data_IF_943757773280
#
_entry.id   IF_943757773280
#
_cell.length_a   1.000
_cell.length_b   1.000
_cell.length_c   1.000
_cell.angle_alpha   90.00
_cell.angle_beta   90.00
_cell.angle_gamma   90.00
#
_symmetry.space_group_name_H-M   'P 1'
#
loop_
_entity.id
_entity.type
_entity.pdbx_description
1 polymer ?
#
# COMPACT_ATOMS: atom_id res chain seq x y z
N UNK A 1 13.36 -64.12 4.22
CA UNK A 1 12.85 -63.17 4.03
C UNK A 1 11.94 -61.81 4.83
N UNK A 2 13.22 -60.83 5.00
CA UNK A 2 12.83 -59.72 6.08
C UNK A 2 12.73 -58.22 5.77
N UNK A 3 11.61 -58.33 5.14
CA UNK A 3 11.08 -56.28 4.80
C UNK A 3 11.21 -55.88 5.87
N UNK A 4 11.33 -55.05 6.57
CA UNK A 4 11.88 -54.26 8.12
C UNK A 4 11.87 -52.82 7.51
N UNK A 5 11.32 -52.00 7.45
CA UNK A 5 10.90 -50.91 7.31
C UNK A 5 12.22 -50.13 7.71
N UNK A 6 12.13 -49.04 6.52
CA UNK A 6 13.57 -47.81 6.36
C UNK A 6 12.01 -46.28 6.49
N UNK A 7 11.05 -46.28 6.88
CA UNK A 7 9.96 -45.67 6.72
C UNK A 7 9.14 -44.33 7.74
N UNK A 8 10.28 -44.20 8.67
CA UNK A 8 10.21 -44.00 10.10
C UNK A 8 10.70 -41.99 10.69
N UNK A 9 11.14 -41.75 9.56
CA UNK A 9 12.25 -40.36 9.84
C UNK A 9 11.27 -39.53 8.92
N UNK A 10 9.72 -39.29 8.25
CA UNK A 10 9.65 -37.93 8.13
C UNK A 10 8.11 -37.65 8.56
N UNK A 11 8.25 -38.05 9.85
CA UNK A 11 6.57 -37.50 10.49
C UNK A 11 6.73 -36.36 11.46
N UNK A 12 8.03 -35.96 12.03
CA UNK A 12 8.53 -35.07 13.19
C UNK A 12 9.11 -33.53 13.12
N UNK A 13 8.68 -33.22 11.70
CA UNK A 13 8.34 -31.90 11.48
C UNK A 13 7.87 -31.17 12.47
N UNK A 14 7.57 -30.31 13.38
CA UNK A 14 6.68 -29.96 14.50
C UNK A 14 5.59 -29.07 13.25
N UNK A 15 4.52 -29.79 12.78
CA UNK A 15 3.41 -28.87 11.83
C UNK A 15 2.86 -28.10 12.72
N UNK A 16 2.97 -27.50 13.92
CA UNK A 16 2.73 -26.71 15.11
C UNK A 16 3.73 -24.81 14.55
N UNK A 17 4.84 -25.42 13.75
CA UNK A 17 5.84 -24.31 13.44
C UNK A 17 5.49 -23.51 12.14
N UNK A 18 4.87 -24.80 11.14
CA UNK A 18 4.94 -24.23 9.58
C UNK A 18 3.05 -23.90 9.96
N UNK A 19 2.30 -24.22 10.97
CA UNK A 19 0.84 -23.25 11.07
C UNK A 19 0.75 -22.08 11.33
N UNK A 20 1.92 -21.86 12.53
CA UNK A 20 2.22 -20.51 12.90
C UNK A 20 2.67 -19.17 11.96
N UNK A 21 3.89 -19.78 10.82
CA UNK A 21 4.61 -19.41 9.56
C UNK A 21 3.49 -18.95 8.88
N UNK A 22 2.60 -19.82 8.46
CA UNK A 22 0.98 -19.53 7.67
C UNK A 22 0.51 -18.56 7.61
N UNK A 23 -0.13 -18.46 9.27
CA UNK A 23 -0.90 -17.63 9.98
C UNK A 23 -0.31 -16.41 10.01
N UNK A 24 0.85 -16.37 10.35
CA UNK A 24 1.81 -14.79 10.28
C UNK A 24 1.98 -14.49 8.82
N UNK A 25 2.23 -15.22 7.76
CA UNK A 25 2.29 -14.73 6.16
C UNK A 25 0.92 -14.41 5.44
N UNK A 26 -0.10 -14.65 5.93
CA UNK A 26 -1.30 -14.41 6.03
C UNK A 26 -1.82 -12.95 6.05
N UNK A 27 -1.52 -13.21 7.87
CA UNK A 27 -2.12 -11.68 8.04
C UNK A 27 -0.94 -10.62 7.63
N UNK A 28 0.09 -10.67 7.09
CA UNK A 28 1.59 -9.62 6.50
C UNK A 28 0.46 -9.71 5.18
N UNK A 29 0.15 -10.44 4.29
CA UNK A 29 -0.18 -10.04 3.06
C UNK A 29 -1.45 -9.23 3.25
N UNK A 30 -2.63 -9.61 4.46
CA UNK A 30 -3.81 -9.25 4.34
C UNK A 30 -3.25 -7.58 4.62
N UNK A 31 -2.39 -7.17 5.76
CA UNK A 31 -1.52 -5.45 5.81
C UNK A 31 -1.32 -5.05 4.09
N UNK A 32 -0.65 -5.39 3.40
CA UNK A 32 -0.49 -5.27 2.27
C UNK A 32 -1.49 -4.84 1.46
N UNK A 33 -2.67 -5.43 1.20
CA UNK A 33 -3.67 -5.47 0.98
C UNK A 33 -4.58 -4.26 1.35
N UNK A 34 -4.65 -4.01 2.83
CA UNK A 34 -4.73 -2.49 3.40
C UNK A 34 -4.23 -1.34 3.34
N UNK A 35 -3.31 -1.76 2.79
CA UNK A 35 -1.88 -0.48 2.48
C UNK A 35 -2.21 -0.13 1.16
N UNK A 36 -2.60 -1.02 0.35
CA UNK A 36 -2.91 -0.62 -1.49
C UNK A 36 -4.25 0.25 -1.22
N UNK A 37 -5.29 -0.61 -0.34
CA UNK A 37 -6.68 -0.13 -0.45
C UNK A 37 -6.61 1.23 -0.25
N UNK A 38 -6.35 1.83 0.60
CA UNK A 38 -6.27 3.17 0.98
C UNK A 38 -4.95 3.89 0.65
N UNK A 39 -4.09 3.80 -0.51
CA UNK A 39 -3.17 3.94 -1.52
C UNK A 39 -4.36 4.66 -2.70
N UNK A 40 -5.05 3.76 -3.04
CA UNK A 40 -6.07 3.59 -3.93
C UNK A 40 -6.74 4.62 -3.60
N UNK A 41 -7.54 4.68 -2.30
CA UNK A 41 -8.66 5.72 -2.43
C UNK A 41 -7.78 6.95 -2.36
N UNK A 42 -6.65 7.32 -1.69
CA UNK A 42 -5.81 8.62 -1.78
C UNK A 42 -5.94 8.92 -3.40
N UNK A 43 -5.42 8.08 -4.36
CA UNK A 43 -5.32 7.97 -5.46
C UNK A 43 -6.10 8.74 -6.18
N UNK A 44 -7.65 8.32 -5.48
CA UNK A 44 -8.61 8.55 -6.55
C UNK A 44 -9.03 9.91 -6.31
N UNK A 45 -8.71 10.21 -4.84
CA UNK A 45 -8.84 11.94 -4.20
C UNK A 45 -8.03 12.79 -5.44
N UNK A 46 -6.96 12.43 -5.46
CA UNK A 46 -6.00 13.09 -5.86
C UNK A 46 -5.90 13.42 -7.77
N UNK A 47 -6.68 12.54 -8.27
CA UNK A 47 -7.36 12.57 -9.15
C UNK A 47 -8.06 13.60 -9.75
N UNK A 48 -9.30 13.17 -8.65
CA UNK A 48 -10.73 14.44 -8.82
C UNK A 48 -10.11 16.02 -8.59
N UNK A 49 -8.78 15.92 -7.73
CA UNK A 49 -8.09 17.50 -7.72
C UNK A 49 -7.52 17.69 -8.76
N UNK A 50 -6.76 16.66 -9.61
CA UNK A 50 -5.61 16.81 -10.57
C UNK A 50 -6.87 17.44 -12.03
N UNK A 51 -7.79 17.08 -11.99
CA UNK A 51 -9.23 17.32 -12.70
C UNK A 51 -9.60 18.91 -12.39
N UNK A 52 -9.67 18.56 -11.16
CA UNK A 52 -10.30 20.80 -10.37
C UNK A 52 -9.79 21.41 -11.26
N UNK A 53 -7.66 21.07 -11.47
CA UNK A 53 -7.17 22.21 -11.00
C UNK A 53 -7.60 22.93 -12.75
N UNK A 54 -7.93 21.90 -14.25
CA UNK A 54 -8.52 22.51 -15.18
C UNK A 54 -9.82 23.40 -15.27
N UNK A 55 -10.88 23.02 -14.32
CA UNK A 55 -11.88 23.43 -14.15
C UNK A 55 -11.98 24.38 -12.76
N UNK A 56 -11.62 25.62 -12.65
CA UNK A 56 -11.47 26.15 -11.32
C UNK A 56 -12.88 26.36 -10.92
N UNK A 57 -13.97 27.47 -11.90
CA UNK A 57 -14.84 27.43 -11.40
C UNK A 57 -15.98 27.18 -11.02
N UNK A 58 -15.77 25.12 -11.11
CA UNK A 58 -16.64 24.10 -10.84
C UNK A 58 -16.57 23.77 -9.59
N UNK A 59 -15.06 24.05 -8.89
CA UNK A 59 -14.74 23.61 -7.54
C UNK A 59 -14.40 24.68 -6.49
N UNK A 60 -14.93 24.51 -5.39
CA UNK A 60 -14.86 25.58 -4.47
C UNK A 60 -14.31 25.38 -3.36
N UNK A 61 -13.18 25.77 -2.42
CA UNK A 61 -12.47 25.64 -2.05
C UNK A 61 -12.78 24.64 -1.01
N UNK A 62 -13.99 24.70 -0.17
CA UNK A 62 -14.47 23.18 0.70
C UNK A 62 -14.26 22.49 -0.16
N UNK A 63 -14.59 21.80 -1.07
CA UNK A 63 -14.45 20.77 -1.77
C UNK A 63 -13.49 20.30 -1.77
N UNK A 64 -11.97 20.93 -2.33
CA UNK A 64 -10.58 20.77 -2.03
C UNK A 64 -10.59 20.63 -1.03
N UNK A 65 -10.56 20.99 0.15
CA UNK A 65 -10.48 20.51 1.46
C UNK A 65 -11.10 19.26 1.82
N UNK A 66 -12.34 19.23 1.52
CA UNK A 66 -12.97 17.97 1.78
C UNK A 66 -12.29 16.29 1.61
N UNK A 67 -11.43 17.07 -0.12
CA UNK A 67 -10.56 16.16 -0.72
C UNK A 67 -9.18 15.84 0.04
N UNK A 68 -8.81 17.00 0.74
CA UNK A 68 -7.53 16.81 1.29
C UNK A 68 -7.88 16.24 2.66
N UNK A 69 -8.76 16.36 3.12
CA UNK A 69 -8.89 16.50 4.76
C UNK A 69 -9.12 14.66 4.51
N UNK A 70 -10.30 13.63 3.61
CA UNK A 70 -10.23 12.33 3.01
C UNK A 70 -9.13 11.73 2.34
N UNK A 71 -7.94 12.39 1.99
CA UNK A 71 -6.71 11.85 1.98
C UNK A 71 -5.70 11.69 2.79
N UNK A 72 -6.26 12.56 4.19
CA UNK A 72 -5.15 12.70 5.08
C UNK A 72 -5.89 11.76 6.30
N UNK A 73 -6.87 11.52 6.32
CA UNK A 73 -7.50 10.45 6.95
C UNK A 73 -6.93 8.95 6.39
N UNK A 74 -7.27 8.50 5.02
CA UNK A 74 -6.11 7.42 4.23
C UNK A 74 -4.82 7.54 4.62
N UNK A 75 -4.35 8.83 4.85
CA UNK A 75 -2.86 8.44 4.98
C UNK A 75 -2.73 8.03 6.27
N UNK A 76 -3.48 8.28 7.36
CA UNK A 76 -3.54 7.71 8.45
C UNK A 76 -3.50 6.69 9.11
N UNK A 77 -5.29 6.00 8.17
CA UNK A 77 -4.95 4.57 8.53
C UNK A 77 -3.79 3.79 7.97
N UNK A 78 -3.57 4.34 6.51
CA UNK A 78 -2.00 3.51 5.52
C UNK A 78 -0.93 3.44 7.01
N UNK A 79 -0.62 4.56 7.36
CA UNK A 79 0.50 4.48 8.65
C UNK A 79 0.04 3.11 9.77
N UNK A 80 -1.56 3.36 10.34
CA UNK A 80 -1.55 2.46 10.92
C UNK A 80 -1.27 0.66 10.98
N UNK A 81 -1.83 0.55 9.43
CA UNK A 81 -0.99 -0.76 8.79
C UNK A 81 -0.13 -0.89 8.70
N UNK A 82 0.84 0.00 8.29
CA UNK A 82 2.33 0.01 7.92
C UNK A 82 2.71 -0.45 9.40
N UNK A 83 2.42 0.41 10.28
CA UNK A 83 3.15 -0.01 11.67
C UNK A 83 2.48 -2.05 12.40
N UNK A 84 1.28 -2.22 11.71
CA UNK A 84 1.09 -3.39 11.98
C UNK A 84 1.57 -4.59 10.87
N UNK A 85 2.13 -4.09 9.91
CA UNK A 85 2.93 -4.89 9.47
C UNK A 85 4.38 -5.06 10.01
N UNK A 86 4.78 -4.08 10.51
CA UNK A 86 6.00 -3.99 10.81
C UNK A 86 6.01 -5.08 11.60
N UNK A 87 5.40 -5.35 12.46
CA UNK A 87 5.07 -6.27 13.94
C UNK A 87 4.96 -7.40 13.64
N UNK A 88 4.55 -7.71 12.11
CA UNK A 88 4.57 -9.14 11.39
C UNK A 88 5.90 -9.94 10.70
N UNK A 89 6.86 -8.25 10.53
CA UNK A 89 7.43 -8.93 9.77
C UNK A 89 8.58 -10.12 9.82
N UNK A 90 8.73 -10.66 11.05
CA UNK A 90 9.26 -11.81 11.32
C UNK A 90 8.14 -13.32 10.58
N UNK A 91 7.11 -12.93 10.54
CA UNK A 91 6.57 -14.01 10.28
C UNK A 91 5.81 -13.98 8.45
N UNK A 92 6.22 -12.63 8.04
CA UNK A 92 6.30 -12.16 6.58
C UNK A 92 7.05 -12.82 5.78
N UNK A 93 6.57 -13.36 4.17
CA UNK A 93 7.73 -13.73 3.07
C UNK A 93 8.70 -12.82 2.98
N UNK A 94 10.27 -13.25 2.22
CA UNK A 94 11.08 -11.77 1.72
C UNK A 94 10.41 -11.02 0.88
N UNK A 95 9.31 -11.66 -0.05
CA UNK A 95 8.32 -11.03 -0.91
C UNK A 95 7.64 -9.70 -0.64
N UNK A 96 6.88 -10.43 0.72
CA UNK A 96 6.15 -9.47 1.64
C UNK A 96 6.95 -8.26 2.15
N UNK A 97 7.90 -8.47 2.52
CA UNK A 97 9.08 -7.13 3.53
C UNK A 97 9.52 -6.43 2.28
N UNK A 98 10.04 -6.84 1.27
CA UNK A 98 10.64 -6.36 0.25
C UNK A 98 9.63 -5.09 -0.11
N UNK A 99 8.08 -5.63 -0.68
CA UNK A 99 7.01 -4.84 -0.85
C UNK A 99 6.96 -3.69 -0.19
N UNK A 100 7.20 -4.30 1.65
CA UNK A 100 6.62 -3.28 2.36
C UNK A 100 7.41 -2.29 2.13
N UNK A 101 9.07 -2.55 2.27
CA UNK A 101 9.82 -1.55 2.42
C UNK A 101 9.61 -0.41 1.20
N UNK A 102 9.27 -1.14 0.08
CA UNK A 102 9.06 -0.31 -1.02
C UNK A 102 7.71 0.84 -0.58
N UNK A 103 6.61 0.26 -0.02
CA UNK A 103 5.13 0.99 -0.27
C UNK A 103 5.86 1.85 0.81
N UNK A 104 6.83 1.53 2.30
CA UNK A 104 7.00 2.84 3.34
C UNK A 104 7.73 3.75 2.49
N UNK A 105 8.48 3.63 1.59
CA UNK A 105 9.34 4.89 1.00
C UNK A 105 8.10 5.96 0.18
N UNK A 106 7.58 5.02 -0.95
CA UNK A 106 6.06 6.38 -1.19
C UNK A 106 5.60 6.48 0.10
N UNK A 107 4.85 5.78 1.07
CA UNK A 107 3.84 5.89 1.66
C UNK A 107 4.41 7.58 2.63
N UNK A 108 5.91 7.59 3.15
CA UNK A 108 6.85 8.39 3.53
C UNK A 108 6.31 10.24 2.64
N UNK A 109 6.64 10.04 1.06
CA UNK A 109 6.29 10.86 0.70
C UNK A 109 4.87 11.71 0.00
N UNK A 110 4.17 10.48 0.07
CA UNK A 110 2.80 10.55 -0.05
C UNK A 110 2.14 11.59 1.22
N UNK A 111 2.59 10.87 2.70
CA UNK A 111 2.16 11.89 3.63
C UNK A 111 2.72 13.34 3.88
N UNK A 112 3.75 13.67 3.25
CA UNK A 112 4.51 14.77 2.84
C UNK A 112 3.58 15.52 2.36
N UNK A 113 3.26 14.79 1.21
CA UNK A 113 3.26 15.82 0.13
C UNK A 113 1.09 16.11 0.17
N UNK A 114 0.79 15.26 0.82
CA UNK A 114 -0.76 15.50 1.48
C UNK A 114 -0.47 16.62 2.38
N UNK A 115 0.14 16.83 3.39
CA UNK A 115 0.58 17.65 4.47
C UNK A 115 1.18 19.33 3.64
N UNK A 116 1.85 19.09 2.88
CA UNK A 116 2.03 20.47 2.06
C UNK A 116 0.92 20.71 0.46
N UNK A 117 0.02 20.09 0.66
CA UNK A 117 -1.33 20.26 -0.35
C UNK A 117 -2.32 20.89 0.71
N UNK A 118 -2.13 20.59 1.96
CA UNK A 118 -3.43 21.07 2.87
C UNK A 118 -2.70 22.20 3.37
N UNK A 119 -0.97 22.96 3.72
CA UNK A 119 -0.55 24.10 4.06
C UNK A 119 -1.13 24.55 2.96
N UNK A 120 -0.46 24.62 1.90
CA UNK A 120 -0.83 25.38 0.63
C UNK A 120 -2.46 25.76 0.53
N UNK A 121 -3.20 24.54 0.71
CA UNK A 121 -4.51 25.02 0.44
C UNK A 121 -5.12 26.54 1.75
N UNK A 122 -4.71 26.19 2.73
CA UNK A 122 -5.09 26.78 4.17
C UNK A 122 -4.49 28.23 4.07
N UNK A 123 -2.92 28.60 3.76
CA UNK A 123 -2.72 29.44 3.72
C UNK A 123 -2.96 30.73 2.48
N UNK A 124 -4.08 30.21 1.51
CA UNK A 124 -4.13 30.80 0.52
C UNK A 124 -5.24 31.55 0.64
N UNK A 125 -5.10 32.72 0.14
CA UNK A 125 -5.79 33.86 0.94
C UNK A 125 -7.36 34.18 -0.39
N UNK A 126 -7.07 33.31 -1.38
CA UNK A 126 -8.15 33.44 -2.55
C UNK A 126 -7.62 32.33 -3.30
N UNK A 127 -9.08 31.96 -4.47
CA UNK A 127 -9.36 30.55 -4.82
C UNK A 127 -8.08 30.65 -5.41
N UNK A 128 -7.99 31.94 -6.63
CA UNK A 128 -6.78 31.67 -7.67
C UNK A 128 -5.31 31.13 -6.84
N UNK A 129 -5.02 31.67 -5.86
CA UNK A 129 -3.64 30.85 -4.83
C UNK A 129 -4.09 29.42 -4.74
N UNK A 130 -5.12 28.66 -4.64
CA UNK A 130 -5.56 27.32 -4.49
C UNK A 130 -5.10 26.57 -6.03
N UNK A 131 -5.19 27.44 -6.94
CA UNK A 131 -4.94 27.01 -8.01
C UNK A 131 -3.93 27.35 -8.79
N UNK A 132 -2.64 27.54 -7.83
CA UNK A 132 -1.50 27.93 -7.74
C UNK A 132 -0.79 26.40 -8.49
N UNK A 133 0.48 26.59 -9.19
CA UNK A 133 1.51 25.73 -9.96
C UNK A 133 2.55 24.63 -8.23
N UNK A 134 2.44 24.81 -7.38
CA UNK A 134 2.64 24.79 -6.07
C UNK A 134 1.80 23.93 -5.61
N UNK A 135 0.01 23.92 -5.73
CA UNK A 135 -0.54 23.09 -5.28
C UNK A 135 -0.66 21.87 -6.18
N UNK A 136 -0.40 22.38 -7.59
CA UNK A 136 -0.87 21.24 -8.67
C UNK A 136 0.17 20.54 -8.55
N UNK A 137 1.39 20.76 -8.40
CA UNK A 137 2.43 19.82 -8.12
C UNK A 137 2.29 19.11 -6.79
N UNK A 138 2.01 19.63 -5.39
CA UNK A 138 1.75 18.45 -4.35
C UNK A 138 0.76 18.07 -4.70
N UNK A 139 -0.84 18.29 -5.43
CA UNK A 139 -1.88 17.77 -6.10
C UNK A 139 -0.87 16.14 -6.67
N UNK A 140 -0.43 16.44 -7.96
CA UNK A 140 0.32 15.78 -8.55
C UNK A 140 1.06 14.76 -7.97
N UNK A 141 2.27 14.84 -7.07
CA UNK A 141 2.86 14.31 -6.37
C UNK A 141 2.38 13.32 -5.27
N UNK A 142 1.09 13.60 -4.83
CA UNK A 142 0.62 12.92 -4.07
C UNK A 142 0.18 11.72 -4.82
N UNK A 143 -0.80 11.79 -6.30
CA UNK A 143 -1.00 11.07 -7.25
C UNK A 143 0.13 9.89 -7.41
N UNK A 144 1.21 10.67 -7.73
CA UNK A 144 2.39 9.32 -8.20
C UNK A 144 2.82 8.72 -6.76
N UNK A 145 3.15 9.38 -5.80
CA UNK A 145 3.25 8.51 -4.74
C UNK A 145 2.46 7.76 -4.36
N UNK A 146 1.25 7.57 -4.02
CA UNK A 146 0.04 6.88 -4.15
C UNK A 146 -0.06 5.49 -5.18
N UNK A 147 0.07 6.05 -6.87
CA UNK A 147 0.30 5.04 -7.32
C UNK A 147 2.01 4.03 -6.81
N UNK A 148 2.99 4.73 -6.60
CA UNK A 148 4.18 4.22 -6.40
C UNK A 148 4.11 3.08 -5.09
N UNK A 149 2.75 3.51 -4.26
CA UNK A 149 2.57 2.15 -2.94
C UNK A 149 2.12 1.10 -3.60
N UNK A 150 0.44 1.44 -4.61
CA UNK A 150 -0.21 0.52 -5.06
C UNK A 150 1.04 -0.87 -5.99
N UNK A 151 1.85 -0.17 -7.03
CA UNK A 151 2.37 -0.72 -7.31
C UNK A 151 3.59 -1.63 -6.76
N UNK A 152 3.64 -1.34 -5.96
CA UNK A 152 5.14 -1.54 -4.93
C UNK A 152 4.50 -2.89 -4.31
N UNK A 153 3.08 -3.28 -3.68
CA UNK A 153 2.66 -3.74 -3.33
C UNK A 153 1.68 -4.74 -4.39
N UNK A 154 1.23 -4.71 -5.54
CA UNK A 154 1.15 -5.57 -6.55
C UNK A 154 2.21 -6.91 -6.93
N UNK A 155 3.13 -5.88 -7.01
CA UNK A 155 4.58 -6.43 -7.04
C UNK A 155 4.54 -7.74 -6.27
N UNK A 156 4.43 -7.62 -5.06
CA UNK A 156 3.96 -9.34 -4.20
C UNK A 156 2.91 -10.43 -4.99
N UNK A 157 1.89 -9.66 -4.96
CA UNK A 157 0.78 -10.53 -5.95
C UNK A 157 1.67 -11.36 -7.49
N UNK A 158 2.11 -10.32 -7.87
CA UNK A 158 2.15 -10.82 -9.70
C UNK A 158 3.25 -11.86 -9.59
N UNK A 159 3.83 -12.37 -8.41
CA UNK A 159 5.21 -13.39 -7.71
C UNK A 159 4.86 -14.35 -7.43
N UNK A 160 3.13 -14.62 -7.08
CA UNK A 160 2.43 -16.02 -6.48
C UNK A 160 1.62 -16.88 -7.55
N UNK A 161 1.32 -15.39 -8.44
CA UNK A 161 0.45 -16.42 -9.83
C UNK A 161 1.75 -17.20 -10.26
N UNK A 162 2.84 -16.59 -10.63
CA UNK A 162 4.14 -17.51 -11.57
C UNK A 162 4.33 -18.29 -10.69
N UNK A 163 4.17 -18.45 -9.09
CA UNK A 163 4.91 -19.86 -8.15
C UNK A 163 4.08 -20.55 -8.63
N UNK A 164 2.50 -20.42 -8.45
CA UNK A 164 1.19 -21.24 -8.26
C UNK A 164 1.76 -22.32 -9.86
N UNK A 165 1.63 -21.34 -10.82
CA UNK A 165 1.60 -21.83 -12.10
C UNK A 165 3.33 -22.45 -12.44
N UNK A 166 3.98 -22.78 -11.68
CA UNK A 166 5.73 -23.31 -12.11
C UNK A 166 5.19 -24.30 -11.17
N UNK A 167 4.60 -24.80 -10.00
CA UNK A 167 4.01 -25.66 -9.21
C UNK A 167 3.57 -26.66 -10.00
N UNK A 168 2.40 -25.97 -10.40
CA UNK A 168 1.24 -26.73 -11.63
C UNK A 168 2.24 -27.51 -12.78
N UNK A 169 2.80 -26.78 -13.04
CA UNK A 169 3.91 -27.34 -14.30
C UNK A 169 4.74 -28.41 -13.81
N UNK A 170 5.09 -28.76 -12.83
CA UNK A 170 6.06 -29.39 -11.81
C UNK A 170 5.52 -30.94 -11.93
N UNK A 171 3.94 -30.68 -11.90
CA UNK A 171 3.53 -32.11 -11.18
C UNK A 171 3.01 -32.91 -12.38
N UNK A 172 3.20 -32.23 -13.98
CA UNK A 172 2.25 -32.70 -15.01
C UNK A 172 3.93 -33.67 -15.56
#
# INVERSE_FOLDING_TARGET
MKITMAAAALSLLPWQGLRAEMDGSQKAGSKLQQIEAAATDIRAHAAKLKTAAFQPSMFSPEWHSYQLNAMAAESQEMGKYMKQFEALRADATARQNTAFDLAVEHGSRLADSIRKAIDIANNSRSELEVFHPDYSEAVNAIYDQADGVVAAVGLAESWDEVHEAQQTLSKL
#
